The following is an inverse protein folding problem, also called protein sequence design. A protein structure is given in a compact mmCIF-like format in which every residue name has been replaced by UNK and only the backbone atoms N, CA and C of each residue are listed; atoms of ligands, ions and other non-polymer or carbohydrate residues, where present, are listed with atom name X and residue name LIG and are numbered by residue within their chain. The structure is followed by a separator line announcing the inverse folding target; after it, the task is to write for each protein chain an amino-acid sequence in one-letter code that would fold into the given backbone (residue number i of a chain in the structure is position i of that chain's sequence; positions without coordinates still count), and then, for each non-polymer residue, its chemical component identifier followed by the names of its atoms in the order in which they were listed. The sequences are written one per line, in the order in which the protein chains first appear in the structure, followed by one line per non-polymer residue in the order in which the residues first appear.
data_IF_976139845677
#
_entry.id   IF_976139845677
#
_cell.length_a   1.000
_cell.length_b   1.000
_cell.length_c   1.000
_cell.angle_alpha   90.00
_cell.angle_beta   90.00
_cell.angle_gamma   90.00
#
_symmetry.space_group_name_H-M   'P 1'
#
loop_
_entity.id
_entity.type
_entity.pdbx_description
1 polymer ?
#
# COMPACT_ATOMS: atom_id res chain seq x y z
N UNK A 1 6.97 -62.69 5.17
CA UNK A 1 5.70 -63.40 4.28
C UNK A 1 5.23 -62.43 3.32
N UNK A 2 4.62 -63.14 2.00
CA UNK A 2 4.57 -62.10 0.93
C UNK A 2 3.07 -62.02 0.43
N UNK A 3 2.56 -61.40 -0.49
CA UNK A 3 1.53 -61.14 -0.99
C UNK A 3 0.73 -59.41 -1.20
N UNK A 4 0.03 -58.87 -1.90
CA UNK A 4 0.22 -58.74 -3.41
C UNK A 4 -0.54 -57.92 -4.47
N UNK A 5 -0.23 -57.62 -5.44
CA UNK A 5 -0.81 -56.16 -5.99
C UNK A 5 -1.97 -56.79 -6.55
N UNK A 6 -3.26 -55.77 -6.82
CA UNK A 6 -4.51 -56.15 -7.85
C UNK A 6 -4.46 -55.10 -8.27
N UNK A 7 -4.97 -55.08 -10.04
CA UNK A 7 -5.15 -53.92 -10.67
C UNK A 7 -6.47 -54.21 -11.72
N UNK A 8 -7.53 -53.39 -11.77
CA UNK A 8 -8.46 -53.44 -13.00
C UNK A 8 -9.15 -52.33 -12.59
N UNK A 9 -9.62 -51.37 -13.09
CA UNK A 9 -10.11 -50.78 -14.65
C UNK A 9 -11.77 -50.67 -14.80
N UNK A 10 -12.27 -49.83 -15.33
CA UNK A 10 -13.56 -49.68 -15.52
C UNK A 10 -13.74 -48.11 -16.59
N UNK A 11 -13.49 -48.20 -17.70
CA UNK A 11 -14.46 -47.47 -18.66
C UNK A 11 -14.90 -46.43 -18.90
N UNK A 12 -14.43 -45.65 -19.94
CA UNK A 12 -15.40 -44.58 -20.34
C UNK A 12 -16.46 -44.54 -20.96
N UNK A 13 -17.25 -43.62 -21.16
CA UNK A 13 -18.64 -43.39 -21.90
C UNK A 13 -19.02 -42.07 -21.86
N UNK A 14 -19.17 -41.06 -22.74
CA UNK A 14 -19.36 -40.66 -24.10
C UNK A 14 -19.24 -39.07 -24.59
N UNK A 15 -18.62 -38.40 -25.07
CA UNK A 15 -19.05 -37.32 -26.23
C UNK A 15 -20.29 -37.64 -26.75
N UNK A 16 -21.15 -36.18 -26.72
CA UNK A 16 -21.68 -36.02 -28.58
C UNK A 16 -21.59 -34.29 -28.41
N UNK A 17 -21.40 -33.99 -29.78
CA UNK A 17 -20.82 -32.89 -30.14
C UNK A 17 -22.88 -32.08 -30.75
N UNK A 18 -22.64 -30.80 -30.80
CA UNK A 18 -23.03 -30.04 -31.70
C UNK A 18 -23.73 -30.45 -32.60
N UNK A 19 -24.68 -29.30 -33.00
CA UNK A 19 -25.79 -29.50 -34.51
C UNK A 19 -26.23 -27.37 -34.85
N UNK A 20 -26.35 -26.98 -35.39
CA UNK A 20 -26.39 -25.78 -35.91
C UNK A 20 -26.69 -25.40 -36.81
N UNK A 21 -27.65 -23.82 -36.78
CA UNK A 21 -28.22 -23.13 -38.23
C UNK A 21 -28.85 -23.06 -38.99
N UNK A 22 -29.79 -22.84 -39.73
CA UNK A 22 -29.54 -20.60 -39.85
C UNK A 22 -31.25 -21.01 -40.41
N UNK A 23 -31.26 -19.06 -40.34
CA UNK A 23 -32.04 -18.16 -41.47
C UNK A 23 -32.97 -18.33 -41.95
N UNK A 24 -34.20 -17.88 -42.27
CA UNK A 24 -34.27 -16.91 -42.92
C UNK A 24 -35.70 -16.05 -42.93
N UNK A 25 -35.52 -14.38 -43.73
CA UNK A 25 -36.98 -13.74 -43.68
C UNK A 25 -37.79 -14.06 -45.00
N UNK A 26 -39.44 -13.93 -45.14
CA UNK A 26 -39.48 -12.74 -46.04
C UNK A 26 -40.69 -11.47 -45.50
N UNK A 27 -40.31 -10.73 -46.36
CA UNK A 27 -40.93 -9.46 -46.60
C UNK A 27 -42.58 -10.13 -46.88
N UNK A 28 -43.93 -8.63 -46.68
CA UNK A 28 -44.40 -8.18 -47.68
C UNK A 28 -44.90 -7.24 -46.92
N UNK A 29 -45.07 -5.60 -47.47
CA UNK A 29 -46.17 -4.75 -48.39
C UNK A 29 -46.76 -4.29 -47.32
N UNK A 30 -46.99 -3.10 -46.63
CA UNK A 30 -48.19 -2.37 -47.26
C UNK A 30 -48.07 -1.24 -46.17
N UNK A 31 -47.79 0.69 -47.22
CA UNK A 31 -48.35 1.22 -46.38
C UNK A 31 -49.39 1.62 -46.08
N UNK A 32 -50.36 3.07 -45.15
CA UNK A 32 -50.84 3.89 -45.69
C UNK A 32 -50.30 5.27 -45.17
N UNK A 33 -50.17 6.27 -45.29
CA UNK A 33 -49.93 7.59 -44.45
C UNK A 33 -50.93 7.41 -43.45
N UNK A 34 -50.42 8.19 -42.30
CA UNK A 34 -50.59 8.78 -41.13
C UNK A 34 -49.97 10.45 -40.72
N UNK A 35 -50.92 11.30 -40.57
CA UNK A 35 -49.93 12.87 -40.58
C UNK A 35 -49.25 13.13 -38.86
N UNK A 36 -48.31 13.07 -38.81
CA UNK A 36 -47.83 13.84 -37.60
C UNK A 36 -47.78 15.68 -37.33
N UNK A 37 -47.51 16.01 -36.35
CA UNK A 37 -48.10 17.12 -36.16
C UNK A 37 -46.18 17.48 -35.53
N UNK A 38 -45.67 18.57 -36.27
CA UNK A 38 -44.70 19.00 -35.84
C UNK A 38 -43.77 19.21 -34.96
N UNK A 39 -43.05 18.02 -34.45
CA UNK A 39 -41.80 18.24 -33.59
C UNK A 39 -41.30 19.50 -32.94
N UNK A 40 -41.58 19.74 -31.86
CA UNK A 40 -40.42 20.82 -31.43
C UNK A 40 -38.90 20.33 -31.40
N UNK A 41 -38.04 21.02 -32.17
CA UNK A 41 -36.61 20.83 -32.17
C UNK A 41 -36.37 21.14 -30.28
N UNK A 42 -36.46 20.09 -29.73
CA UNK A 42 -35.56 20.02 -28.29
C UNK A 42 -33.86 19.90 -28.98
N UNK A 43 -33.39 21.13 -28.45
CA UNK A 43 -31.60 20.73 -28.57
C UNK A 43 -31.76 20.00 -27.21
N UNK A 44 -30.97 18.91 -27.68
CA UNK A 44 -30.17 18.37 -26.69
C UNK A 44 -28.88 18.61 -26.75
N UNK A 45 -28.68 19.43 -25.86
CA UNK A 45 -27.21 19.97 -24.96
C UNK A 45 -26.92 19.06 -24.27
N UNK A 46 -26.15 18.16 -24.93
CA UNK A 46 -26.13 16.92 -23.98
C UNK A 46 -24.14 17.61 -23.50
N UNK A 47 -24.83 18.02 -22.51
CA UNK A 47 -23.84 18.97 -21.56
C UNK A 47 -23.14 17.04 -21.07
N UNK A 48 -21.74 17.19 -21.48
CA UNK A 48 -21.22 15.60 -20.99
C UNK A 48 -21.32 16.02 -19.31
N UNK A 49 -21.68 15.22 -18.65
CA UNK A 49 -21.86 15.25 -17.29
C UNK A 49 -20.28 14.89 -16.93
N UNK A 50 -19.17 16.14 -16.69
CA UNK A 50 -18.14 15.93 -16.06
C UNK A 50 -17.76 15.00 -15.01
N UNK A 51 -17.41 13.66 -14.94
CA UNK A 51 -17.32 12.76 -14.31
C UNK A 51 -16.30 13.35 -12.78
N UNK A 52 -16.95 12.87 -11.25
CA UNK A 52 -16.15 13.75 -10.64
C UNK A 52 -15.14 13.61 -10.20
N UNK A 53 -14.32 12.99 -11.20
CA UNK A 53 -13.04 12.48 -11.72
C UNK A 53 -11.78 13.23 -11.37
N UNK A 54 -11.96 14.49 -12.09
CA UNK A 54 -11.60 15.89 -12.22
C UNK A 54 -11.38 16.94 -11.08
N UNK A 55 -12.12 16.22 -9.67
CA UNK A 55 -11.57 17.42 -8.37
C UNK A 55 -10.96 16.19 -7.52
N UNK A 56 -9.39 15.86 -7.54
CA UNK A 56 -8.97 16.27 -6.45
C UNK A 56 -7.39 15.59 -7.08
N UNK A 57 -6.49 17.11 -7.88
CA UNK A 57 -5.22 17.34 -7.28
C UNK A 57 -4.98 17.60 -5.92
N UNK A 58 -4.90 16.92 -4.85
CA UNK A 58 -4.76 17.25 -3.87
C UNK A 58 -3.46 17.56 -3.84
N UNK A 59 -3.25 18.78 -3.58
CA UNK A 59 -2.11 19.34 -3.45
C UNK A 59 -1.77 19.58 -1.97
N UNK A 60 -1.45 18.45 -1.43
CA UNK A 60 -0.73 18.20 -0.25
C UNK A 60 0.34 19.07 0.15
N UNK A 61 0.50 19.98 0.95
CA UNK A 61 2.54 20.81 1.01
C UNK A 61 2.11 20.22 2.58
N UNK A 62 3.88 20.37 2.27
CA UNK A 62 4.17 20.17 4.26
C UNK A 62 4.78 21.79 4.47
N UNK A 63 4.26 21.80 5.80
CA UNK A 63 5.22 22.99 6.58
C UNK A 63 5.91 22.73 7.80
N UNK A 64 7.16 23.06 8.07
CA UNK A 64 8.00 23.02 8.42
C UNK A 64 7.53 23.53 9.55
N UNK A 65 8.07 23.29 11.17
CA UNK A 65 8.08 24.20 12.43
C UNK A 65 9.15 24.01 13.12
N UNK A 66 9.91 24.47 13.65
CA UNK A 66 10.92 24.09 14.53
C UNK A 66 12.52 24.44 13.53
N UNK A 67 13.87 24.56 13.62
CA UNK A 67 14.69 24.25 13.21
C UNK A 67 15.46 22.66 12.90
N UNK A 68 16.20 22.52 11.70
CA UNK A 68 16.27 20.88 11.13
C UNK A 68 17.21 20.69 12.20
N UNK A 69 17.10 19.17 12.32
CA UNK A 69 18.16 18.69 13.21
C UNK A 69 17.88 19.08 15.07
N UNK A 70 16.86 19.05 15.53
CA UNK A 70 16.24 19.56 16.50
C UNK A 70 15.30 19.00 17.20
N UNK A 71 14.85 18.73 18.92
CA UNK A 71 13.97 18.07 19.30
C UNK A 71 12.62 18.59 18.53
N UNK A 72 12.33 19.76 18.90
CA UNK A 72 11.58 20.61 18.41
C UNK A 72 10.72 20.81 16.56
N UNK A 73 11.93 19.89 16.28
CA UNK A 73 11.58 20.27 14.26
C UNK A 73 10.05 18.99 13.92
N UNK A 74 9.43 19.49 13.75
CA UNK A 74 7.70 18.96 12.77
C UNK A 74 8.02 19.32 11.04
N UNK A 75 7.49 18.11 10.35
CA UNK A 75 6.55 18.57 9.24
C UNK A 75 5.13 17.91 9.22
N UNK A 76 4.26 19.45 9.27
CA UNK A 76 3.16 19.07 9.65
C UNK A 76 2.70 19.48 8.04
N UNK A 77 1.59 18.22 7.61
CA UNK A 77 0.72 18.83 6.50
C UNK A 77 -0.57 19.23 6.33
N UNK A 78 -0.66 19.80 4.78
CA UNK A 78 -1.92 21.08 4.78
C UNK A 78 -2.61 20.78 3.34
N UNK A 79 -4.10 20.87 3.55
CA UNK A 79 -4.31 20.61 2.52
C UNK A 79 -4.30 21.62 0.89
N UNK A 80 -5.43 21.54 -0.02
CA UNK A 80 -5.17 22.71 -0.84
C UNK A 80 -6.04 23.94 0.04
N UNK A 81 -6.52 24.03 0.82
CA UNK A 81 -7.04 25.21 1.52
C UNK A 81 -6.14 25.71 2.23
N UNK A 82 -5.21 25.34 2.96
CA UNK A 82 -4.20 25.24 3.46
C UNK A 82 -4.70 25.07 5.31
N UNK A 83 -5.98 24.30 5.10
CA UNK A 83 -6.13 23.39 6.63
C UNK A 83 -5.35 22.19 6.79
N UNK A 84 -4.83 22.29 7.85
CA UNK A 84 -4.00 21.23 8.57
C UNK A 84 -4.74 20.16 8.48
N UNK A 85 -3.82 18.67 8.40
CA UNK A 85 -4.56 17.09 8.07
C UNK A 85 -2.90 16.26 8.65
N UNK A 86 -3.81 15.56 9.01
CA UNK A 86 -2.85 13.80 9.27
C UNK A 86 -2.62 13.30 8.22
N UNK A 87 -1.30 12.93 8.45
CA UNK A 87 -0.57 12.52 7.36
C UNK A 87 -1.24 10.98 7.18
N UNK A 88 -1.54 10.38 8.79
CA UNK A 88 -1.72 9.04 9.18
C UNK A 88 -3.44 8.67 8.34
N UNK A 89 -4.07 9.72 9.61
CA UNK A 89 -5.16 9.58 9.06
C UNK A 89 -6.52 10.04 8.06
N UNK A 90 -6.46 11.75 7.23
CA UNK A 90 -6.49 12.36 6.42
C UNK A 90 -6.34 12.62 4.86
N UNK A 91 -5.13 11.60 4.88
CA UNK A 91 -4.60 11.41 3.65
C UNK A 91 -5.29 9.52 3.16
N UNK A 92 -6.01 9.63 2.02
CA UNK A 92 -6.68 8.76 1.39
C UNK A 92 -5.50 6.98 1.04
N UNK A 93 -5.90 6.17 1.59
CA UNK A 93 -4.97 4.82 1.11
C UNK A 93 -5.07 4.37 0.04
N UNK A 94 -6.10 4.88 -0.64
CA UNK A 94 -6.27 4.39 -1.97
C UNK A 94 -6.69 4.93 -3.08
N UNK A 95 -6.09 5.29 -4.28
CA UNK A 95 -6.65 6.05 -5.48
C UNK A 95 -7.26 5.29 -6.40
N UNK A 96 -7.84 3.97 -6.52
CA UNK A 96 -8.45 3.09 -7.52
C UNK A 96 -7.31 2.29 -8.29
N UNK A 97 -7.92 0.77 -8.92
CA UNK A 97 -6.54 0.38 -9.65
C UNK A 97 -5.54 -0.41 -8.82
N UNK A 98 -5.19 -0.34 -7.71
CA UNK A 98 -4.39 -1.17 -7.27
C UNK A 98 -3.41 -0.14 -6.41
N UNK A 99 -3.28 1.24 -6.94
CA UNK A 99 -2.49 2.06 -6.95
C UNK A 99 -2.90 3.36 -5.38
N UNK A 100 -1.91 3.03 -4.49
CA UNK A 100 -1.66 3.79 -2.61
C UNK A 100 -1.05 5.19 -2.70
N UNK A 101 -1.40 5.75 -2.16
CA UNK A 101 -0.77 6.73 -1.17
C UNK A 101 0.57 6.40 -0.72
N UNK A 102 1.42 6.55 -0.66
CA UNK A 102 2.62 6.72 0.01
C UNK A 102 3.43 8.00 1.38
N UNK A 103 3.24 8.30 2.04
CA UNK A 103 4.24 9.37 2.71
C UNK A 103 5.00 9.13 2.94
N UNK A 104 6.24 9.43 2.28
CA UNK A 104 7.53 9.98 2.61
C UNK A 104 8.07 10.47 4.32
N UNK A 105 9.00 9.52 4.79
CA UNK A 105 9.23 9.77 6.02
C UNK A 105 10.78 10.18 5.93
N UNK A 106 11.88 9.16 5.70
CA UNK A 106 13.13 9.06 5.66
C UNK A 106 13.51 9.25 3.84
N UNK A 107 13.73 10.33 3.70
CA UNK A 107 14.44 10.33 1.87
C UNK A 107 15.38 9.16 2.02
N UNK A 108 15.49 8.65 0.76
CA UNK A 108 16.70 7.73 0.14
C UNK A 108 18.15 8.45 0.33
N UNK A 109 19.09 7.59 1.25
CA UNK A 109 20.54 8.23 0.93
C UNK A 109 20.55 8.96 2.10
N UNK A 110 19.33 8.76 3.53
CA UNK A 110 19.42 9.63 4.45
C UNK A 110 19.97 8.28 5.66
N UNK A 111 19.81 8.76 6.90
CA UNK A 111 20.24 8.52 8.06
C UNK A 111 19.51 9.01 9.61
N UNK A 112 18.70 9.94 9.48
CA UNK A 112 17.88 10.90 10.25
C UNK A 112 16.36 9.76 10.57
N UNK A 113 16.19 9.53 11.84
CA UNK A 113 15.27 8.29 11.60
C UNK A 113 13.71 9.39 12.10
N UNK A 114 13.64 9.88 10.56
CA UNK A 114 12.04 10.39 10.72
C UNK A 114 10.72 9.60 10.80
N UNK A 115 9.90 9.89 11.49
CA UNK A 115 8.50 9.04 11.92
C UNK A 115 7.29 10.05 11.99
N UNK A 116 6.04 9.62 12.10
CA UNK A 116 4.79 9.94 11.99
C UNK A 116 4.93 10.27 13.97
N UNK A 117 4.65 11.00 14.15
CA UNK A 117 4.14 11.48 15.65
C UNK A 117 2.99 10.92 15.96
N UNK A 118 2.68 9.08 16.04
CA UNK A 118 1.64 8.59 16.29
C UNK A 118 0.44 9.21 17.36
N UNK A 119 1.86 9.82 18.26
CA UNK A 119 1.17 10.47 19.72
C UNK A 119 0.82 11.81 19.61
N UNK A 120 1.05 12.58 18.42
CA UNK A 120 0.66 13.79 18.09
C UNK A 120 -0.42 14.54 17.88
N UNK A 121 -0.98 15.42 17.92
CA UNK A 121 -2.15 15.81 17.42
C UNK A 121 -1.74 16.48 16.31
N UNK A 122 -2.44 16.03 14.80
CA UNK A 122 -2.31 16.35 13.09
C UNK A 122 -1.01 15.47 12.70
N UNK A 123 -0.62 14.59 13.76
CA UNK A 123 0.73 13.53 13.43
C UNK A 123 1.61 13.92 12.92
N UNK A 124 2.23 15.09 13.03
CA UNK A 124 3.03 15.35 11.75
C UNK A 124 4.55 14.65 11.88
N UNK A 125 5.44 14.61 11.12
CA UNK A 125 6.86 13.83 10.90
C UNK A 125 7.64 14.52 12.16
N UNK A 126 8.26 13.67 13.09
CA UNK A 126 9.30 13.99 13.71
C UNK A 126 10.07 12.93 13.29
N UNK A 127 11.43 13.74 13.97
CA UNK A 127 12.73 12.60 14.28
C UNK A 127 12.67 11.79 15.56
N UNK A 128 12.87 10.57 15.66
CA UNK A 128 12.51 9.96 16.59
C UNK A 128 13.94 9.99 17.61
N UNK A 129 13.67 9.51 19.01
CA UNK A 129 14.64 10.21 20.20
C UNK A 129 15.05 8.47 20.69
N UNK A 130 16.36 8.99 21.24
CA UNK A 130 17.14 7.78 22.26
C UNK A 130 17.41 8.19 23.25
N UNK A 131 17.55 8.24 24.03
CA UNK A 131 17.78 8.51 25.73
C UNK A 131 18.34 10.31 25.85
N UNK A 132 16.72 10.60 25.41
CA UNK A 132 17.14 12.10 25.32
C UNK A 132 17.99 12.75 24.13
N UNK A 133 18.13 12.39 22.73
CA UNK A 133 19.06 12.95 21.93
C UNK A 133 18.19 12.16 20.24
N UNK A 134 18.43 13.18 19.04
CA UNK A 134 17.63 12.59 18.20
C UNK A 134 18.81 11.43 17.55
N UNK A 135 17.78 10.77 17.04
CA UNK A 135 18.38 9.12 16.61
C UNK A 135 18.42 8.98 15.10
N UNK A 136 19.66 8.47 14.87
CA UNK A 136 20.45 8.54 13.56
C UNK A 136 20.14 7.03 13.43
N UNK A 137 20.25 5.95 12.35
CA UNK A 137 20.08 4.73 12.12
C UNK A 137 21.98 4.74 11.75
N UNK A 138 22.41 4.05 12.14
CA UNK A 138 24.13 3.97 12.28
C UNK A 138 24.67 3.13 10.39
N UNK A 139 23.81 3.46 9.55
CA UNK A 139 23.93 3.62 7.94
C UNK A 139 22.92 3.98 7.13
N UNK A 140 22.93 4.87 6.40
CA UNK A 140 21.98 5.39 5.57
C UNK A 140 20.87 3.96 5.10
N UNK A 141 19.65 4.77 4.75
CA UNK A 141 18.57 3.95 4.49
C UNK A 141 18.82 3.71 2.55
N UNK A 142 18.40 2.79 1.71
CA UNK A 142 19.18 2.91 0.50
C UNK A 142 17.59 3.28 -0.30
N UNK A 143 16.68 3.45 0.38
CA UNK A 143 15.40 3.59 -0.35
C UNK A 143 14.54 4.75 0.35
N UNK A 144 13.62 5.22 -0.61
CA UNK A 144 12.73 6.15 0.27
C UNK A 144 11.81 5.43 1.05
N UNK A 145 11.45 6.13 2.37
CA UNK A 145 11.10 5.12 3.55
C UNK A 145 9.51 5.85 4.38
N UNK A 146 8.86 5.35 4.61
CA UNK A 146 7.47 5.79 5.02
C UNK A 146 6.34 4.88 5.42
N UNK A 147 5.34 5.66 5.14
CA UNK A 147 3.91 4.68 5.72
C UNK A 147 2.86 4.60 4.14
N UNK A 148 2.23 3.63 4.96
CA UNK A 148 0.94 3.51 4.26
C UNK A 148 0.18 4.40 5.07
N UNK A 149 -0.71 5.71 4.89
CA UNK A 149 -1.75 6.09 5.54
C UNK A 149 -2.86 5.28 4.96
N UNK A 150 -3.71 5.89 6.85
CA UNK A 150 -4.88 4.74 7.18
C UNK A 150 -4.46 3.50 6.78
N UNK A 151 -3.49 3.46 7.63
CA UNK A 151 -3.44 1.50 8.17
C UNK A 151 -2.60 1.60 9.62
N UNK A 152 -2.92 0.30 10.24
CA UNK A 152 -2.21 0.15 11.67
C UNK A 152 -2.37 -1.37 11.88
N UNK A 153 -1.10 -1.81 12.29
CA UNK A 153 -0.57 -2.55 12.83
C UNK A 153 -1.01 -2.86 14.63
N UNK A 154 -1.88 -3.46 14.74
CA UNK A 154 -2.67 -3.92 16.01
C UNK A 154 -2.47 -4.52 16.64
N UNK A 155 -1.89 -3.79 17.61
CA UNK A 155 -1.00 -5.08 18.90
C UNK A 155 -1.53 -5.71 19.94
N UNK A 156 -3.34 -5.77 19.81
CA UNK A 156 -3.80 -6.87 19.77
C UNK A 156 -3.97 -7.88 19.07
N UNK A 157 -4.05 -7.80 17.91
CA UNK A 157 -4.36 -9.03 16.88
C UNK A 157 -2.87 -9.81 16.39
N UNK A 158 -3.09 -10.75 16.74
CA UNK A 158 -1.86 -12.07 16.62
C UNK A 158 -2.03 -12.32 15.12
N UNK A 159 -1.01 -12.51 14.64
CA UNK A 159 -0.82 -12.94 13.11
C UNK A 159 -0.29 -14.93 13.15
N UNK A 160 -1.35 -15.24 12.71
CA UNK A 160 -1.29 -16.69 12.84
C UNK A 160 -0.27 -17.30 11.70
N UNK A 161 -0.32 -16.46 10.92
CA UNK A 161 0.75 -17.32 9.74
C UNK A 161 1.90 -16.78 10.30
N UNK A 162 2.40 -15.58 11.19
CA UNK A 162 3.83 -15.18 11.43
C UNK A 162 4.10 -15.41 13.04
N UNK A 163 4.30 -16.59 13.51
CA UNK A 163 4.17 -17.60 15.02
C UNK A 163 3.33 -16.33 16.05
N UNK A 164 1.81 -16.36 15.80
CA UNK A 164 1.62 -15.21 16.74
C UNK A 164 1.92 -13.88 17.33
N UNK A 165 2.65 -13.27 16.60
CA UNK A 165 3.20 -11.94 16.71
C UNK A 165 2.31 -10.90 16.65
N UNK A 166 2.77 -9.60 17.45
CA UNK A 166 1.47 -8.87 17.79
C UNK A 166 1.96 -7.94 16.92
N UNK A 167 0.96 -6.97 15.99
CA UNK A 167 1.52 -5.67 15.40
C UNK A 167 2.37 -4.56 15.83
N UNK A 168 3.04 -3.96 15.89
CA UNK A 168 4.29 -2.81 16.92
C UNK A 168 3.43 -1.71 16.88
N UNK A 169 2.05 -1.29 16.41
CA UNK A 169 1.22 -0.31 16.98
C UNK A 169 1.40 0.62 15.98
N UNK A 170 2.33 1.07 14.56
CA UNK A 170 2.10 2.01 13.80
C UNK A 170 1.18 1.92 12.59
N UNK A 171 2.15 2.88 11.73
CA UNK A 171 1.70 2.21 10.41
C UNK A 171 2.34 1.56 9.49
N UNK A 172 1.67 0.77 8.62
CA UNK A 172 2.07 -0.18 7.73
C UNK A 172 3.30 0.73 7.22
N UNK A 173 4.80 -0.02 7.20
CA UNK A 173 5.60 0.92 6.82
C UNK A 173 5.96 0.43 5.14
N UNK A 174 6.49 1.33 4.04
CA UNK A 174 6.86 0.92 2.84
C UNK A 174 8.36 1.33 2.52
N UNK A 175 8.57 0.27 1.90
CA UNK A 175 9.90 0.66 1.16
C UNK A 175 9.84 1.03 -0.28
N UNK A 176 10.18 1.90 -1.23
CA UNK A 176 9.86 2.84 -1.99
C UNK A 176 11.02 2.33 -2.90
N UNK A 177 11.62 1.35 -3.87
CA UNK A 177 12.48 1.13 -4.61
C UNK A 177 12.90 1.84 -6.27
N UNK A 178 12.39 2.92 -5.67
CA UNK A 178 12.81 4.09 -7.42
C UNK A 178 13.88 4.29 -7.66
N UNK A 179 13.96 4.90 -8.33
CA UNK A 179 15.33 5.68 -8.87
C UNK A 179 15.37 7.17 -7.72
N UNK A 180 14.26 7.68 -7.95
CA UNK A 180 14.14 9.21 -7.36
C UNK A 180 14.58 9.34 -5.97
N UNK A 181 15.58 10.48 -5.41
CA UNK A 181 14.86 10.65 -4.04
C UNK A 181 13.78 11.14 -3.86
N UNK A 182 13.16 10.96 -3.16
CA UNK A 182 11.80 11.76 -2.52
C UNK A 182 12.30 12.77 -0.95
N UNK A 183 11.48 13.80 -1.23
CA UNK A 183 11.42 14.68 0.31
C UNK A 183 10.80 14.29 1.90
N UNK A 184 11.07 14.51 2.64
CA UNK A 184 10.32 14.42 3.70
C UNK A 184 9.26 15.01 3.53
N UNK A 185 7.65 14.11 3.61
CA UNK A 185 6.27 14.66 3.42
C UNK A 185 5.92 14.80 2.30
N UNK A 186 7.05 14.37 0.95
CA UNK A 186 6.45 13.87 -0.77
C UNK A 186 5.36 12.48 0.10
N UNK A 187 3.97 12.55 -1.33
CA UNK A 187 3.06 12.12 -1.01
C UNK A 187 3.17 10.94 -2.32
N UNK A 188 3.64 10.15 -2.63
CA UNK A 188 3.79 9.29 -4.13
C UNK A 188 2.91 8.23 -4.49
N UNK A 189 2.51 8.19 -5.42
CA UNK A 189 1.41 7.28 -5.66
C UNK A 189 2.47 6.13 -6.18
N UNK A 190 2.12 4.89 -5.28
CA UNK A 190 2.66 3.51 -5.34
C UNK A 190 1.98 2.68 -5.80
N UNK A 191 2.77 1.27 -6.09
CA UNK A 191 1.74 0.21 -6.31
C UNK A 191 2.63 -0.84 -5.23
N UNK A 192 2.42 -1.87 -4.71
CA UNK A 192 2.88 -2.80 -3.96
C UNK A 192 3.25 -3.80 -4.86
N UNK A 193 4.36 -4.35 -4.24
CA UNK A 193 4.91 -5.49 -5.25
C UNK A 193 5.57 -7.23 -4.28
N UNK A 194 5.80 -6.73 -3.46
CA UNK A 194 5.68 -7.58 -2.32
C UNK A 194 5.42 -6.96 -0.92
N UNK A 195 5.84 -8.26 0.33
CA UNK A 195 5.77 -7.82 1.65
C UNK A 195 6.82 -8.94 2.23
N UNK A 196 7.45 -8.34 3.35
CA UNK A 196 8.38 -8.43 3.81
C UNK A 196 7.89 -8.69 5.79
N UNK A 197 7.76 -9.91 6.01
CA UNK A 197 7.15 -10.25 7.71
C UNK A 197 8.51 -9.83 8.21
N UNK A 198 9.09 -8.80 9.03
CA UNK A 198 10.12 -8.17 10.04
C UNK A 198 9.61 -8.78 11.31
N UNK A 199 10.67 -9.16 12.16
CA UNK A 199 10.18 -9.53 13.70
C UNK A 199 11.38 -8.30 14.29
N UNK A 200 11.10 -7.38 15.01
CA UNK A 200 11.82 -6.00 15.43
C UNK A 200 11.39 -6.07 16.94
N UNK A 201 12.06 -6.78 17.90
CA UNK A 201 12.12 -7.02 19.19
C UNK A 201 10.91 -7.42 19.99
N UNK A 202 10.21 -8.78 18.93
CA UNK A 202 9.38 -9.30 19.67
C UNK A 202 7.97 -8.99 18.42
N UNK A 203 7.76 -8.09 17.86
CA UNK A 203 6.51 -7.01 17.30
C UNK A 203 6.08 -7.26 15.98
N UNK A 204 5.38 -7.89 15.62
CA UNK A 204 5.53 -8.14 13.65
C UNK A 204 5.35 -6.29 13.25
N UNK A 205 6.42 -6.06 12.02
CA UNK A 205 6.80 -5.04 11.43
C UNK A 205 6.58 -5.32 10.04
N UNK A 206 5.80 -5.28 9.29
CA UNK A 206 5.23 -5.29 7.50
C UNK A 206 6.00 -4.29 7.10
N UNK A 207 7.34 -4.47 6.14
CA UNK A 207 7.61 -3.77 5.20
C UNK A 207 6.98 -3.95 3.87
N UNK A 208 6.33 -3.47 3.48
CA UNK A 208 5.60 -3.21 2.30
C UNK A 208 6.70 -2.80 1.17
N UNK A 209 7.22 -3.82 0.14
CA UNK A 209 7.92 -3.35 -0.83
C UNK A 209 6.99 -2.58 -2.17
N UNK A 210 7.43 -1.62 -2.63
CA UNK A 210 6.91 -0.54 -3.34
C UNK A 210 7.59 -0.21 -4.38
N UNK A 211 7.00 0.53 -5.54
CA UNK A 211 7.15 1.74 -6.77
C UNK A 211 6.13 2.53 -6.73
N UNK A 212 6.88 3.37 -6.97
CA UNK A 212 6.31 5.07 -7.39
C UNK A 212 5.90 4.99 -9.16
N UNK A 213 5.09 5.21 -9.42
CA UNK A 213 4.60 5.05 -10.58
C UNK A 213 5.08 6.21 -12.05
N UNK A 214 5.61 7.46 -10.92
CA UNK A 214 6.63 7.90 -12.01
C UNK A 214 7.95 7.42 -12.09
N UNK A 215 8.24 6.08 -11.33
CA UNK A 215 9.25 5.83 -11.91
C UNK A 215 9.79 5.49 -13.08
N UNK A 216 10.56 5.29 -14.12
CA UNK A 216 11.24 5.19 -15.89
C UNK A 216 10.51 3.28 -15.74
N UNK A 217 11.00 2.65 -14.45
CA UNK A 217 10.97 1.26 -14.57
C UNK A 217 9.80 0.63 -13.84
N UNK A 218 8.48 1.56 -13.61
CA UNK A 218 7.35 0.72 -12.82
C UNK A 218 6.50 0.42 -13.74
N UNK A 219 6.29 0.15 -14.89
CA UNK A 219 5.82 -0.57 -16.02
C UNK A 219 6.41 -2.03 -16.04
N UNK A 220 7.43 -2.01 -15.92
CA UNK A 220 8.29 -3.51 -15.75
C UNK A 220 8.27 -4.59 -14.41
N UNK A 221 7.94 -4.04 -13.20
CA UNK A 221 7.62 -4.80 -12.27
C UNK A 221 5.92 -4.47 -11.70
N UNK A 222 5.51 -5.73 -11.40
CA UNK A 222 4.31 -6.01 -10.88
C UNK A 222 4.13 -7.31 -10.25
N UNK A 223 5.40 -7.61 -9.85
CA UNK A 223 5.22 -8.77 -8.60
C UNK A 223 6.17 -8.91 -8.12
N UNK A 224 6.29 -9.65 -7.06
CA UNK A 224 7.74 -10.32 -6.42
C UNK A 224 9.28 -10.57 -7.31
N UNK A 225 8.59 -11.37 -8.54
CA UNK A 225 9.14 -12.01 -9.24
C UNK A 225 10.20 -11.04 -9.90
N UNK A 226 9.60 -9.73 -10.38
CA UNK A 226 10.05 -8.72 -11.66
C UNK A 226 10.82 -7.93 -11.16
N UNK A 227 10.50 -7.85 -9.39
CA UNK A 227 11.51 -6.99 -8.60
C UNK A 227 13.15 -7.87 -9.15
N UNK A 228 13.01 -8.84 -8.19
CA UNK A 228 14.59 -9.82 -8.85
C UNK A 228 14.92 -9.86 -10.18
N UNK A 229 14.31 -9.54 -11.56
CA UNK A 229 14.22 -9.62 -12.59
C UNK A 229 14.95 -8.08 -12.92
N UNK A 230 14.62 -7.11 -12.48
CA UNK A 230 14.76 -5.69 -12.87
C UNK A 230 15.10 -4.89 -12.15
N UNK A 231 15.73 -5.55 -10.78
CA UNK A 231 16.11 -4.89 -9.34
C UNK A 231 16.65 -5.97 -8.70
N UNK A 232 17.69 -6.76 -9.62
CA UNK A 232 18.53 -8.07 -9.08
C UNK A 232 19.01 -7.65 -7.15
N UNK A 233 18.57 -8.61 -6.44
CA UNK A 233 18.99 -8.50 -5.13
C UNK A 233 18.47 -7.64 -4.56
N UNK A 234 17.39 -6.57 -5.11
CA UNK A 234 17.04 -5.48 -3.81
C UNK A 234 16.10 -6.35 -2.59
N UNK A 235 15.49 -7.47 -3.00
CA UNK A 235 14.83 -7.70 -1.88
C UNK A 235 15.37 -8.39 -0.94
N UNK A 236 16.58 -8.83 -1.38
CA UNK A 236 17.59 -9.90 0.12
C UNK A 236 18.44 -8.18 0.43
N UNK A 237 18.80 -6.83 -0.25
CA UNK A 237 18.98 -6.12 0.28
C UNK A 237 18.67 -5.00 1.48
N UNK A 238 16.73 -5.50 1.20
CA UNK A 238 16.34 -4.35 2.02
C UNK A 238 16.16 -5.67 3.08
N UNK A 239 16.22 -6.83 3.18
CA UNK A 239 16.10 -7.98 4.19
C UNK A 239 17.08 -7.82 5.25
N UNK A 240 18.30 -7.76 4.71
CA UNK A 240 19.58 -7.90 5.48
C UNK A 240 19.88 -6.34 5.53
N UNK A 241 19.50 -5.54 5.10
CA UNK A 241 19.77 -4.06 6.03
C UNK A 241 18.42 -3.65 7.25
N UNK A 242 17.59 -4.53 6.77
CA UNK A 242 16.26 -4.59 8.12
C UNK A 242 16.84 -5.61 9.44
N UNK A 243 17.79 -6.49 9.36
CA UNK A 243 18.64 -7.46 9.76
C UNK A 243 19.13 -7.07 10.48
N UNK A 244 19.98 -6.23 9.84
CA UNK A 244 21.16 -5.79 10.88
C UNK A 244 20.84 -4.68 11.34
N UNK A 245 20.48 -3.56 11.00
CA UNK A 245 20.46 -2.32 11.13
C UNK A 245 20.25 -1.72 12.59
N UNK A 246 19.93 -2.49 13.58
CA UNK A 246 20.02 -2.36 15.27
C UNK A 246 21.28 -3.21 15.73
N UNK A 247 21.94 -3.91 15.21
CA UNK A 247 23.44 -4.26 15.30
C UNK A 247 24.33 -3.71 15.92
N UNK A 248 24.59 -2.36 15.20
CA UNK A 248 25.62 -1.19 16.06
C UNK A 248 25.20 -0.66 17.25
N UNK A 249 23.82 -0.90 17.60
CA UNK A 249 23.29 -0.68 19.13
C UNK A 249 23.20 -1.16 20.20
N UNK A 250 23.96 -2.41 19.39
CA UNK A 250 24.26 -3.39 20.72
C UNK A 250 22.64 -4.64 21.25
N UNK A 251 21.88 -4.49 19.61
CA UNK A 251 20.87 -5.51 19.88
C UNK A 251 21.25 -6.33 18.88
N UNK A 252 20.80 -7.67 18.78
CA UNK A 252 20.73 -8.67 18.28
C UNK A 252 20.13 -8.64 16.71
N UNK A 253 20.88 -9.04 15.67
CA UNK A 253 19.20 -9.17 14.13
C UNK A 253 18.59 -9.37 14.73
N UNK A 254 17.42 -9.06 14.01
CA UNK A 254 15.95 -9.42 13.78
C UNK A 254 15.93 -10.25 13.06
N UNK A 255 14.00 -10.41 13.29
CA UNK A 255 13.89 -12.14 12.27
C UNK A 255 13.22 -11.75 11.20
N UNK A 256 13.08 -12.37 10.60
CA UNK A 256 11.73 -12.58 9.32
C UNK A 256 10.77 -13.75 9.66
N UNK A 257 9.62 -13.55 9.59
CA UNK A 257 8.48 -14.46 9.06
C UNK A 257 8.55 -15.13 8.12
N UNK A 258 7.67 -15.80 7.51
CA UNK A 258 7.37 -16.73 5.90
C UNK A 258 8.65 -17.03 5.16
N UNK A 259 9.65 -17.80 5.98
CA UNK A 259 10.79 -18.18 5.76
C UNK A 259 11.79 -17.52 5.19
N UNK A 260 11.77 -16.22 5.74
CA UNK A 260 12.54 -14.91 5.69
C UNK A 260 13.00 -14.42 4.40
N UNK A 261 11.96 -14.77 3.15
CA UNK A 261 11.51 -14.62 2.44
C UNK A 261 10.10 -13.27 1.71
N UNK A 262 10.14 -12.58 0.93
CA UNK A 262 9.27 -11.69 0.47
C UNK A 262 7.80 -12.44 0.25
N UNK A 263 6.93 -11.86 0.66
CA UNK A 263 5.50 -12.57 -0.05
C UNK A 263 5.33 -11.62 -1.26
N UNK A 264 4.39 -12.15 -2.46
CA UNK A 264 3.76 -11.62 -3.77
C UNK A 264 3.18 -10.70 -3.35
N UNK A 265 2.80 -9.51 -4.12
CA UNK A 265 1.98 -8.71 -4.24
C UNK A 265 0.46 -8.86 -3.79
N UNK A 266 0.20 -9.87 -3.89
CA UNK A 266 -1.42 -10.39 -3.66
C UNK A 266 -0.97 -10.43 -2.13
N UNK A 267 -0.27 -11.10 -1.46
CA UNK A 267 -0.40 -10.44 -0.18
C UNK A 267 0.33 -9.37 0.15
N UNK A 268 0.84 -8.71 -0.08
CA UNK A 268 1.21 -7.19 0.12
C UNK A 268 -0.37 -7.01 0.55
N UNK A 269 -1.13 -6.90 -0.92
CA UNK A 269 -2.06 -6.50 -0.56
C UNK A 269 -3.29 -7.02 0.09
N UNK A 270 -3.53 -8.13 0.93
CA UNK A 270 -3.98 -8.74 1.61
C UNK A 270 -3.66 -7.75 3.11
N UNK A 271 -2.20 -7.82 3.21
CA UNK A 271 -2.07 -7.12 4.59
C UNK A 271 -2.45 -5.48 4.62
N UNK A 272 -1.92 -4.56 3.99
CA UNK A 272 -2.99 -3.50 3.51
C UNK A 272 -4.27 -3.02 3.95
N UNK A 273 -4.91 -4.27 3.61
CA UNK A 273 -6.34 -4.68 3.71
C UNK A 273 -6.36 -4.51 5.35
N UNK A 274 -5.73 -5.81 5.92
CA UNK A 274 -6.34 -6.00 6.96
C UNK A 274 -5.96 -5.08 7.98
N UNK A 275 -4.58 -4.37 7.78
CA UNK A 275 -3.93 -3.51 8.77
C UNK A 275 -4.93 -1.70 8.94
N UNK A 276 -5.77 -1.35 7.11
CA UNK A 276 -6.63 -1.03 7.02
C UNK A 276 -7.64 -0.89 7.61
N UNK A 277 -8.14 -2.33 7.95
CA UNK A 277 -9.65 -2.78 8.45
C UNK A 277 -9.21 -2.28 10.32
N UNK A 278 -7.90 -2.92 10.69
CA UNK A 278 -7.53 -2.41 12.14
C UNK A 278 -8.18 -0.95 12.31
N UNK A 279 -6.93 0.11 11.28
CA UNK A 279 -7.18 1.54 11.34
C UNK A 279 -8.50 1.90 11.52
N UNK A 280 -9.70 0.95 10.71
CA UNK A 280 -11.05 2.06 10.32
C UNK A 280 -11.54 1.15 12.07
N UNK A 281 -11.36 0.16 12.47
CA UNK A 281 -12.04 -0.38 13.75
C UNK A 281 -11.15 0.79 14.84
N UNK A 282 -9.82 1.73 14.95
CA UNK A 282 -9.36 2.36 15.63
C UNK A 282 -9.63 3.78 15.53
N UNK A 283 -10.01 4.45 14.59
CA UNK A 283 -10.46 5.69 14.34
C UNK A 283 -11.86 5.86 14.70
N UNK A 284 -13.14 4.86 14.09
CA UNK A 284 -14.31 4.49 14.84
C UNK A 284 -14.57 4.50 16.08
N UNK A 285 -13.37 4.47 16.99
CA UNK A 285 -13.35 4.05 18.33
C UNK A 285 -13.97 2.73 18.68
N UNK A 286 -13.91 1.57 18.14
CA UNK A 286 -14.28 0.40 18.96
C UNK A 286 -13.42 -0.31 19.09
N UNK A 287 -12.24 -0.06 19.24
CA UNK A 287 -10.85 -0.46 19.78
C UNK A 287 -10.43 0.53 21.18
N UNK A 288 -9.57 0.54 21.70
CA UNK A 288 -8.97 1.81 22.96
C UNK A 288 -8.25 2.07 21.97
N UNK A 289 -8.11 3.56 21.59
CA UNK A 289 -6.41 4.39 21.09
C UNK A 289 -5.43 4.23 21.90
N UNK A 290 -5.16 3.95 23.20
CA UNK A 290 -4.75 3.92 24.33
C UNK A 290 -4.12 5.50 23.67
N UNK A 291 -2.72 5.75 23.59
CA UNK A 291 -1.98 7.26 23.71
C UNK A 291 -2.16 7.56 22.08
N UNK A 292 -2.29 6.74 21.38
CA UNK A 292 -2.62 7.41 20.05
C UNK A 292 -3.91 8.80 19.66
N UNK A 293 -2.65 9.85 19.08
CA UNK A 293 -3.90 10.61 18.49
C UNK A 293 -4.80 10.29 17.14
N UNK A 294 -6.11 10.49 17.19
CA UNK A 294 -6.86 10.37 16.04
C UNK A 294 -7.69 11.93 15.64
N UNK A 295 -6.91 12.74 15.63
CA UNK A 295 -7.06 13.94 15.02
C UNK A 295 -5.71 14.58 14.31
#
# INVERSE_FOLDING_TARGET
MAAAAAVSSATLHGFRRLSSVPLRCPLHLRSPLSLRPPRRRLSSTTAASATPSALLKSEIRTKEEGESETLDYRVFFLDASGKMISPWHDIPLRLGDGVFNFVVEIPKETSAKMEVATDEAYTPIKQDTKKGKLRYYPYNINWNYGLLPQTWEDPSFANAEVEGALGDNDPVDVVEIGERRANIGDVLKVKPLAALAMIDEGELDWKIVAISLDDPRASLVNDVNDVETHFPGTLTAIRDWFRDYKIPDGKPANKFGLGNKAASKDYALKIIAETNESWAKLVKRSVPAGELSLV
#
